data_IF_018162945962
#
_entry.id   IF_018162945962
#
_cell.length_a   1.000
_cell.length_b   1.000
_cell.length_c   1.000
_cell.angle_alpha   90.00
_cell.angle_beta   90.00
_cell.angle_gamma   90.00
#
_symmetry.space_group_name_H-M   'P 1'
#
loop_
_entity.id
_entity.type
_entity.pdbx_description
1 polymer ?
#
# COMPACT_ATOMS: atom_id res chain seq x y z
N UNK A 1 -34.94 -2.07 -37.05
CA UNK A 1 -35.89 -2.90 -36.95
C UNK A 1 -36.02 -3.68 -35.65
N UNK A 2 -37.01 -2.88 -35.14
CA UNK A 2 -37.90 -3.94 -33.86
C UNK A 2 -38.34 -5.63 -33.94
N UNK A 3 -37.98 -6.13 -33.75
CA UNK A 3 -38.50 -7.68 -33.39
C UNK A 3 -39.18 -7.34 -31.86
N UNK A 4 -40.16 -8.06 -32.00
CA UNK A 4 -41.19 -7.92 -30.92
C UNK A 4 -40.57 -9.11 -29.97
N UNK A 5 -40.31 -9.09 -28.52
CA UNK A 5 -39.74 -9.59 -27.46
C UNK A 5 -40.61 -10.77 -26.90
N UNK A 6 -41.62 -11.27 -27.88
CA UNK A 6 -42.42 -11.63 -27.18
C UNK A 6 -42.11 -13.04 -26.59
N UNK A 7 -41.01 -13.99 -27.30
CA UNK A 7 -40.53 -15.21 -26.82
C UNK A 7 -39.30 -15.28 -26.31
N UNK A 8 -38.45 -14.43 -26.08
CA UNK A 8 -37.61 -14.52 -25.46
C UNK A 8 -36.89 -14.91 -23.88
N UNK A 9 -36.40 -15.87 -23.67
CA UNK A 9 -37.20 -16.07 -21.91
C UNK A 9 -34.98 -16.25 -21.26
N UNK A 10 -33.55 -15.73 -22.14
CA UNK A 10 -32.59 -15.40 -21.93
C UNK A 10 -31.60 -14.48 -22.73
N UNK A 11 -30.78 -14.21 -22.13
CA UNK A 11 -29.50 -13.06 -22.59
C UNK A 11 -28.45 -13.78 -22.76
N UNK A 12 -27.83 -14.08 -23.80
CA UNK A 12 -26.31 -14.29 -23.46
C UNK A 12 -25.21 -13.23 -24.37
N UNK A 13 -24.92 -12.76 -22.79
CA UNK A 13 -23.08 -11.81 -23.30
C UNK A 13 -22.23 -13.17 -23.11
N UNK A 14 -21.85 -12.79 -24.73
CA UNK A 14 -20.64 -13.81 -25.66
C UNK A 14 -19.67 -13.32 -25.61
N UNK A 15 -19.31 -11.91 -25.48
CA UNK A 15 -17.84 -11.52 -25.45
C UNK A 15 -17.88 -10.07 -24.11
N UNK A 16 -16.59 -9.67 -23.95
CA UNK A 16 -16.41 -8.59 -23.13
C UNK A 16 -16.55 -7.31 -24.02
N UNK A 17 -17.18 -6.98 -24.81
CA UNK A 17 -17.28 -5.40 -25.37
C UNK A 17 -18.69 -4.98 -25.56
N UNK A 18 -19.34 -6.07 -24.93
CA UNK A 18 -20.68 -6.14 -24.35
C UNK A 18 -20.61 -4.88 -22.93
N UNK A 19 -21.38 -3.21 -23.76
CA UNK A 19 -21.65 -2.58 -22.63
C UNK A 19 -22.32 -2.87 -21.46
N UNK A 20 -22.54 -2.54 -20.58
CA UNK A 20 -22.93 -2.95 -18.96
C UNK A 20 -24.42 -2.27 -19.16
N UNK A 21 -24.54 -1.17 -19.43
CA UNK A 21 -25.90 -0.64 -19.78
C UNK A 21 -26.70 -1.05 -20.60
N UNK A 22 -26.28 -1.49 -22.06
CA UNK A 22 -26.87 -1.96 -22.81
C UNK A 22 -27.57 -3.54 -22.40
N UNK A 23 -26.27 -4.10 -21.93
CA UNK A 23 -26.57 -5.19 -21.30
C UNK A 23 -28.22 -5.02 -20.00
N UNK A 24 -27.79 -4.06 -19.04
CA UNK A 24 -28.67 -4.09 -17.89
C UNK A 24 -30.16 -3.75 -18.64
N UNK A 25 -30.33 -2.51 -19.54
CA UNK A 25 -31.20 -2.38 -20.17
C UNK A 25 -32.35 -3.99 -20.98
N UNK A 26 -31.42 -4.66 -21.44
CA UNK A 26 -31.94 -5.76 -22.11
C UNK A 26 -32.51 -7.09 -21.27
N UNK A 27 -31.95 -7.10 -20.07
CA UNK A 27 -32.35 -8.29 -18.91
C UNK A 27 -33.40 -7.17 -17.92
N UNK A 28 -33.55 -6.10 -18.02
CA UNK A 28 -34.77 -5.38 -17.60
C UNK A 28 -35.86 -5.74 -18.34
N UNK A 29 -35.41 -5.46 -19.86
CA UNK A 29 -36.44 -5.38 -21.28
C UNK A 29 -37.46 -7.73 -20.75
N UNK A 30 -36.35 -8.25 -20.59
CA UNK A 30 -36.87 -9.90 -20.11
C UNK A 30 -37.88 -9.78 -19.09
N UNK A 31 -36.94 -9.03 -17.90
CA UNK A 31 -37.62 -9.44 -16.49
C UNK A 31 -39.21 -8.68 -16.82
N UNK A 32 -39.55 -8.01 -17.66
CA UNK A 32 -40.92 -7.58 -17.70
C UNK A 32 -41.87 -9.05 -17.83
N UNK A 33 -42.66 -9.07 -16.77
CA UNK A 33 -43.91 -9.98 -16.70
C UNK A 33 -44.12 -10.18 -18.22
N UNK A 34 -43.97 -11.74 -18.48
CA UNK A 34 -44.85 -12.59 -19.71
C UNK A 34 -45.49 -13.19 -19.38
N UNK A 35 -46.93 -13.90 -19.59
CA UNK A 35 -47.73 -14.69 -18.89
C UNK A 35 -47.12 -16.08 -18.81
N UNK A 36 -46.79 -16.69 -17.74
CA UNK A 36 -45.70 -18.42 -17.85
C UNK A 36 -44.40 -18.00 -17.55
N UNK A 37 -43.71 -16.51 -17.40
CA UNK A 37 -42.17 -16.12 -16.77
C UNK A 37 -42.45 -16.21 -15.44
N UNK A 38 -41.59 -16.42 -15.27
CA UNK A 38 -41.00 -16.90 -13.77
C UNK A 38 -39.76 -15.72 -13.44
N UNK A 39 -38.60 -16.21 -14.66
CA UNK A 39 -37.45 -15.14 -14.45
C UNK A 39 -36.74 -15.02 -15.63
N UNK A 40 -36.21 -14.05 -15.77
CA UNK A 40 -34.82 -13.51 -17.10
C UNK A 40 -33.78 -14.33 -16.60
N UNK A 41 -33.42 -14.68 -17.40
CA UNK A 41 -31.69 -15.58 -17.82
C UNK A 41 -30.99 -14.46 -18.43
N UNK A 42 -29.40 -14.52 -17.73
CA UNK A 42 -28.90 -13.65 -18.15
C UNK A 42 -27.39 -15.00 -18.44
N UNK A 43 -27.33 -15.58 -19.10
CA UNK A 43 -26.26 -16.83 -19.59
C UNK A 43 -24.96 -15.86 -20.07
N UNK A 44 -23.76 -16.52 -19.46
CA UNK A 44 -22.44 -16.27 -19.71
C UNK A 44 -21.84 -17.11 -19.69
N UNK A 45 -20.63 -17.20 -20.96
CA UNK A 45 -20.39 -18.78 -21.17
C UNK A 45 -18.81 -19.39 -19.97
N UNK A 46 -18.47 -18.45 -19.48
CA UNK A 46 -17.57 -18.66 -18.45
C UNK A 46 -17.67 -18.29 -16.98
N UNK A 47 -17.28 -18.36 -16.26
CA UNK A 47 -17.15 -17.23 -14.77
C UNK A 47 -15.97 -16.74 -14.36
N UNK A 48 -15.18 -16.68 -15.34
CA UNK A 48 -13.89 -15.61 -15.80
C UNK A 48 -13.72 -15.34 -16.89
N UNK A 49 -13.16 -13.99 -16.93
CA UNK A 49 -12.66 -12.92 -18.29
C UNK A 49 -13.97 -12.45 -18.19
N UNK A 50 -13.82 -11.52 -19.73
CA UNK A 50 -14.33 -9.94 -19.06
C UNK A 50 -16.11 -10.41 -19.77
N UNK A 51 -16.36 -11.29 -20.34
CA UNK A 51 -17.97 -11.54 -20.19
C UNK A 51 -18.83 -11.49 -18.85
N UNK A 52 -17.69 -12.00 -18.41
CA UNK A 52 -19.00 -11.85 -16.98
C UNK A 52 -18.37 -10.68 -15.68
N UNK A 53 -17.22 -9.87 -16.12
CA UNK A 53 -17.37 -8.71 -15.55
C UNK A 53 -18.36 -7.74 -16.56
N UNK A 54 -18.59 -7.84 -17.49
CA UNK A 54 -19.79 -6.86 -18.18
C UNK A 54 -20.95 -7.36 -17.96
N UNK A 55 -21.33 -8.60 -17.77
CA UNK A 55 -22.68 -9.45 -17.25
C UNK A 55 -23.22 -8.81 -15.36
N UNK A 56 -21.60 -8.75 -14.75
CA UNK A 56 -21.73 -8.73 -13.85
C UNK A 56 -22.07 -7.17 -13.05
N UNK A 57 -21.49 -6.11 -13.73
CA UNK A 57 -21.31 -4.67 -14.17
C UNK A 57 -22.90 -4.64 -14.25
N UNK A 58 -23.77 -5.30 -15.04
CA UNK A 58 -24.89 -4.91 -15.51
C UNK A 58 -25.96 -5.54 -14.12
N UNK A 59 -25.77 -6.45 -13.48
CA UNK A 59 -26.44 -6.81 -12.45
C UNK A 59 -26.35 -6.26 -11.41
N UNK A 60 -25.62 -5.59 -11.22
CA UNK A 60 -24.97 -4.69 -9.98
C UNK A 60 -26.02 -2.96 -10.27
N UNK A 61 -26.05 -3.29 -11.71
CA UNK A 61 -26.85 -2.28 -11.91
C UNK A 61 -28.45 -1.71 -11.77
N UNK A 62 -28.76 -3.27 -11.23
CA UNK A 62 -30.31 -3.86 -11.45
C UNK A 62 -30.83 -4.40 -9.96
N UNK A 63 -29.22 -4.56 -9.14
CA UNK A 63 -29.70 -5.15 -7.85
C UNK A 63 -28.11 -4.22 -7.38
N UNK A 64 -28.50 -2.98 -6.55
CA UNK A 64 -27.72 -2.35 -5.64
C UNK A 64 -27.21 -3.52 -3.97
N UNK A 65 -27.33 -4.34 -4.02
CA UNK A 65 -26.61 -5.10 -3.04
C UNK A 65 -25.76 -6.10 -3.55
N UNK A 66 -25.87 -5.90 -4.54
CA UNK A 66 -24.64 -7.15 -5.26
C UNK A 66 -22.71 -6.38 -5.06
N UNK A 67 -23.04 -5.64 -5.68
CA UNK A 67 -21.73 -5.09 -5.18
C UNK A 67 -20.99 -4.86 -3.99
N UNK A 68 -21.82 -4.30 -2.74
CA UNK A 68 -21.23 -4.34 -1.29
C UNK A 68 -21.50 -5.98 -0.82
N UNK A 69 -22.10 -7.10 -1.06
CA UNK A 69 -21.93 -8.25 -1.07
C UNK A 69 -20.62 -8.85 -1.92
N UNK A 70 -20.50 -9.04 -2.89
CA UNK A 70 -19.29 -8.75 -3.46
C UNK A 70 -17.69 -7.99 -3.13
N UNK A 71 -18.21 -7.14 -2.19
CA UNK A 71 -16.59 -6.43 -1.96
C UNK A 71 -16.77 -7.18 -0.50
N UNK A 72 -17.29 -7.21 0.50
CA UNK A 72 -17.53 -8.22 1.70
C UNK A 72 -16.88 -9.38 1.32
N UNK A 73 -17.18 -10.32 0.54
CA UNK A 73 -16.76 -11.67 0.22
C UNK A 73 -15.28 -11.11 -0.16
N UNK A 74 -14.45 -10.16 -0.98
CA UNK A 74 -13.45 -10.13 -1.38
C UNK A 74 -13.08 -9.82 -0.28
N UNK A 75 -13.65 -9.28 0.80
CA UNK A 75 -12.60 -8.74 2.29
C UNK A 75 -12.60 -10.16 3.14
N UNK A 76 -13.29 -10.75 3.04
CA UNK A 76 -13.28 -12.05 3.68
C UNK A 76 -12.00 -13.44 3.31
N UNK A 77 -12.30 -12.75 2.14
CA UNK A 77 -11.39 -14.09 1.43
C UNK A 77 -10.01 -13.18 1.86
N UNK A 78 -9.75 -12.67 1.77
CA UNK A 78 -8.44 -12.04 2.64
C UNK A 78 -8.05 -11.89 3.79
N UNK A 79 -8.84 -11.49 4.36
CA UNK A 79 -8.85 -12.14 5.71
C UNK A 79 -8.68 -13.52 6.39
N UNK A 80 -9.49 -14.72 5.65
CA UNK A 80 -9.27 -16.12 5.72
C UNK A 80 -8.22 -16.88 4.77
N UNK A 81 -7.64 -15.77 4.28
CA UNK A 81 -7.03 -16.40 2.63
C UNK A 81 -7.29 -18.11 2.29
N UNK A 82 -8.91 -17.73 1.93
CA UNK A 82 -9.48 -18.85 1.42
C UNK A 82 -10.61 -18.30 0.88
N UNK A 83 -11.24 -19.09 -0.21
CA UNK A 83 -12.63 -18.87 -0.58
C UNK A 83 -13.80 -19.32 0.30
N UNK A 84 -15.11 -18.76 0.34
CA UNK A 84 -16.21 -18.79 1.26
C UNK A 84 -16.53 -20.06 1.19
N UNK A 85 -17.54 -20.93 1.79
CA UNK A 85 -18.21 -22.29 1.36
C UNK A 85 -19.57 -21.44 1.53
N UNK A 86 -20.36 -21.89 0.79
CA UNK A 86 -21.92 -21.87 0.70
C UNK A 86 -22.56 -21.26 1.88
N UNK A 87 -22.54 -21.42 3.32
CA UNK A 87 -23.09 -21.28 4.48
C UNK A 87 -22.35 -19.36 4.64
N UNK A 88 -21.26 -19.23 4.54
CA UNK A 88 -20.41 -18.22 4.36
C UNK A 88 -20.70 -16.78 3.10
N UNK A 89 -21.35 -17.13 2.46
CA UNK A 89 -21.88 -16.18 1.10
C UNK A 89 -22.77 -15.71 1.90
N UNK A 90 -23.03 -14.33 1.63
CA UNK A 90 -24.86 -13.47 1.58
C UNK A 90 -25.20 -14.27 0.51
N UNK A 91 -26.39 -13.68 0.92
CA UNK A 91 -27.81 -14.61 0.45
C UNK A 91 -27.76 -14.26 -0.59
N UNK A 92 -27.79 -12.75 -1.10
CA UNK A 92 -28.33 -11.98 -2.66
C UNK A 92 -27.07 -12.73 -3.53
N UNK A 93 -25.55 -13.39 -2.82
CA UNK A 93 -24.99 -14.28 -4.16
C UNK A 93 -24.85 -15.73 -4.42
N UNK A 94 -26.10 -16.00 -3.09
CA UNK A 94 -25.99 -17.35 -3.33
C UNK A 94 -27.43 -17.69 -4.23
N UNK A 95 -28.60 -16.56 -4.19
CA UNK A 95 -29.43 -16.36 -5.40
C UNK A 95 -29.29 -15.88 -6.72
N UNK A 96 -27.97 -15.44 -6.93
CA UNK A 96 -27.99 -14.93 -7.69
C UNK A 96 -27.20 -15.59 -9.04
N UNK A 97 -26.58 -17.11 -9.27
CA UNK A 97 -26.55 -18.57 -9.82
C UNK A 97 -27.36 -18.97 -10.04
N UNK A 98 -28.29 -19.32 -11.27
CA UNK A 98 -29.04 -20.33 -11.22
C UNK A 98 -27.91 -22.01 -11.45
N UNK A 99 -29.01 -22.87 -10.90
CA UNK A 99 -28.10 -23.95 -10.70
C UNK A 99 -29.19 -25.16 -10.71
N UNK A 100 -29.03 -25.64 -12.22
CA UNK A 100 -29.81 -27.09 -12.62
C UNK A 100 -29.09 -28.31 -11.99
N UNK A 101 -28.58 -28.59 -11.18
CA UNK A 101 -28.01 -29.56 -10.55
C UNK A 101 -28.62 -30.74 -9.97
N UNK A 102 -28.81 -32.18 -9.71
CA UNK A 102 -29.91 -32.50 -9.47
C UNK A 102 -29.92 -32.67 -7.57
N UNK A 103 -28.66 -32.81 -6.93
CA UNK A 103 -28.56 -32.82 -5.46
C UNK A 103 -27.96 -31.30 -4.93
N UNK A 104 -28.62 -30.95 -3.65
CA UNK A 104 -28.29 -29.98 -3.19
C UNK A 104 -27.20 -29.66 -2.69
N UNK A 105 -26.22 -31.05 -2.11
CA UNK A 105 -24.73 -30.33 -2.27
C UNK A 105 -23.84 -30.46 -3.83
N UNK A 106 -24.21 -30.62 -4.40
CA UNK A 106 -23.67 -30.27 -5.65
C UNK A 106 -23.75 -29.23 -6.41
N UNK A 107 -25.02 -28.53 -5.90
CA UNK A 107 -25.66 -27.18 -6.24
C UNK A 107 -24.84 -26.00 -5.19
N UNK A 108 -24.97 -26.35 -4.02
CA UNK A 108 -24.25 -25.71 -2.81
C UNK A 108 -22.60 -25.09 -3.16
N UNK A 109 -22.17 -26.10 -3.74
CA UNK A 109 -20.52 -26.55 -3.94
C UNK A 109 -20.51 -26.04 -5.48
N UNK A 110 -21.61 -25.99 -6.37
CA UNK A 110 -21.15 -24.99 -7.66
C UNK A 110 -21.18 -23.50 -7.42
N UNK A 111 -22.12 -22.97 -6.57
CA UNK A 111 -22.61 -21.88 -6.65
C UNK A 111 -21.42 -21.13 -5.87
N UNK A 112 -20.78 -21.69 -4.57
CA UNK A 112 -19.66 -21.21 -3.73
C UNK A 112 -18.52 -20.88 -4.84
N UNK A 113 -18.09 -22.01 -5.93
CA UNK A 113 -16.80 -21.94 -6.50
C UNK A 113 -17.24 -21.03 -7.79
N UNK A 114 -18.59 -20.62 -8.34
CA UNK A 114 -19.03 -19.48 -9.24
C UNK A 114 -18.53 -18.64 -8.92
N UNK A 115 -19.52 -18.35 -7.74
CA UNK A 115 -19.03 -16.76 -6.63
C UNK A 115 -17.86 -16.48 -6.63
N UNK A 116 -16.64 -17.57 -6.37
CA UNK A 116 -15.34 -17.16 -5.72
C UNK A 116 -14.48 -16.76 -7.51
N UNK A 117 -14.86 -17.16 -8.11
CA UNK A 117 -14.19 -17.47 -9.86
C UNK A 117 -14.56 -15.43 -10.07
N UNK A 118 -15.95 -15.15 -9.83
CA UNK A 118 -16.25 -14.13 -9.72
C UNK A 118 -15.97 -13.01 -9.43
N UNK A 119 -15.84 -13.05 -7.65
CA UNK A 119 -14.64 -12.32 -7.08
C UNK A 119 -14.11 -12.21 -7.16
N UNK A 120 -12.72 -13.06 -7.97
CA UNK A 120 -11.25 -13.13 -8.24
C UNK A 120 -11.07 -11.85 -9.98
N UNK A 121 -12.36 -12.06 -10.60
CA UNK A 121 -12.31 -11.49 -11.71
C UNK A 121 -12.96 -9.90 -11.87
N UNK A 122 -13.78 -9.90 -10.99
CA UNK A 122 -14.53 -8.65 -11.07
C UNK A 122 -14.41 -7.59 -9.98
N UNK A 123 -14.06 -8.55 -8.81
CA UNK A 123 -14.11 -7.30 -7.25
C UNK A 123 -12.69 -6.88 -7.38
N UNK A 124 -12.22 -5.64 -6.85
CA UNK A 124 -11.52 -4.95 -6.36
C UNK A 124 -10.41 -5.93 -5.31
N UNK A 125 -9.33 -6.13 -5.62
CA UNK A 125 -7.77 -6.72 -5.62
C UNK A 125 -7.16 -6.03 -3.83
N UNK A 126 -8.09 -4.99 -4.19
CA UNK A 126 -7.89 -3.76 -2.92
C UNK A 126 -8.48 -4.17 -1.67
N UNK A 127 -9.82 -4.72 -1.55
CA UNK A 127 -10.54 -5.04 -0.73
C UNK A 127 -10.03 -6.73 -0.06
N UNK A 128 -9.80 -7.22 -0.88
CA UNK A 128 -8.64 -8.88 -0.88
C UNK A 128 -7.68 -8.13 0.41
N UNK A 129 -7.28 -7.05 -0.19
CA UNK A 129 -5.62 -6.57 0.74
C UNK A 129 -6.26 -6.01 1.85
N UNK A 130 -7.01 -5.21 2.19
CA UNK A 130 -7.67 -4.74 2.88
C UNK A 130 -8.35 -5.79 4.26
N UNK A 131 -9.42 -6.76 3.70
CA UNK A 131 -9.48 -8.10 4.67
C UNK A 131 -7.88 -8.86 4.96
N UNK A 132 -6.70 -8.89 4.59
CA UNK A 132 -5.36 -8.91 5.21
C UNK A 132 -5.39 -7.89 6.13
N UNK A 133 -5.06 -6.41 6.08
CA UNK A 133 -4.68 -5.56 7.08
C UNK A 133 -5.76 -5.79 8.59
N UNK A 134 -7.07 -6.25 8.15
CA UNK A 134 -8.34 -6.86 9.28
C UNK A 134 -7.70 -7.69 10.18
N UNK A 135 -7.08 -9.09 9.17
CA UNK A 135 -6.76 -10.21 9.80
C UNK A 135 -5.46 -10.28 10.59
N UNK A 136 -4.70 -9.00 9.86
CA UNK A 136 -2.99 -8.66 10.71
C UNK A 136 -3.45 -8.10 11.81
N UNK A 137 -4.17 -6.66 12.35
CA UNK A 137 -4.57 -6.72 13.74
C UNK A 137 -5.67 -7.41 14.29
N UNK A 138 -6.16 -8.08 14.04
CA UNK A 138 -6.65 -9.53 14.80
C UNK A 138 -5.37 -9.70 15.63
N UNK A 139 -4.79 -10.55 14.74
CA UNK A 139 -4.01 -11.69 15.12
C UNK A 139 -2.66 -10.69 15.83
N UNK A 140 -2.38 -9.46 15.85
CA UNK A 140 -1.46 -8.59 16.64
C UNK A 140 -2.03 -7.60 17.74
N UNK A 141 -2.70 -7.77 18.58
CA UNK A 141 -3.46 -6.74 19.33
C UNK A 141 -2.56 -5.28 20.03
N UNK A 142 -1.55 -5.74 20.56
CA UNK A 142 -0.48 -5.42 20.74
C UNK A 142 0.53 -4.41 19.79
N UNK A 143 0.40 -4.80 18.43
CA UNK A 143 1.34 -3.68 17.59
C UNK A 143 0.40 -2.97 17.05
N UNK A 144 -1.06 -3.20 17.08
CA UNK A 144 -2.09 -3.11 16.22
C UNK A 144 -2.56 -1.24 16.39
N UNK A 145 -1.87 -0.72 18.00
CA UNK A 145 -2.31 0.76 18.14
C UNK A 145 -1.84 1.51 17.44
N UNK A 146 -0.69 1.49 16.51
CA UNK A 146 0.21 2.79 16.04
C UNK A 146 0.40 2.45 14.71
N UNK A 147 1.19 1.19 14.30
CA UNK A 147 1.59 1.60 12.84
C UNK A 147 1.65 -0.08 12.50
N UNK A 148 1.82 -0.46 11.21
CA UNK A 148 2.32 -1.75 10.21
C UNK A 148 3.68 -1.53 9.67
N UNK A 149 4.13 -2.74 10.31
CA UNK A 149 5.77 -2.44 9.71
C UNK A 149 5.68 -2.93 8.17
N UNK A 150 6.69 -2.76 7.40
CA UNK A 150 6.81 -2.91 6.12
C UNK A 150 7.20 -4.48 5.75
N UNK A 151 7.52 -5.22 7.29
CA UNK A 151 8.41 -6.35 7.19
C UNK A 151 6.82 -7.36 7.40
N UNK A 152 6.10 -6.95 7.48
CA UNK A 152 4.49 -7.46 8.09
C UNK A 152 4.08 -8.42 6.87
N UNK A 153 4.26 -9.72 7.64
CA UNK A 153 3.92 -10.97 6.44
C UNK A 153 2.27 -11.70 7.25
N UNK A 154 1.18 -11.81 6.58
CA UNK A 154 -0.02 -12.38 6.86
C UNK A 154 -0.22 -13.40 5.98
N UNK A 155 -0.32 -14.50 5.96
CA UNK A 155 -0.62 -15.46 4.88
C UNK A 155 0.32 -15.41 3.75
N UNK A 156 1.55 -15.46 4.18
CA UNK A 156 2.91 -15.24 3.42
C UNK A 156 2.72 -14.39 2.46
N UNK A 157 1.86 -13.16 2.50
CA UNK A 157 2.07 -11.86 1.75
C UNK A 157 2.09 -10.94 2.27
N UNK A 158 3.37 -9.67 1.47
CA UNK A 158 3.67 -8.74 2.14
C UNK A 158 2.81 -7.42 2.52
N UNK A 159 2.11 -7.92 3.20
CA UNK A 159 0.90 -6.48 3.81
C UNK A 159 1.70 -5.37 4.19
N UNK A 160 2.74 -5.23 4.61
CA UNK A 160 3.74 -3.88 4.83
C UNK A 160 4.12 -3.02 3.71
N UNK A 161 4.08 -3.72 2.85
CA UNK A 161 4.48 -3.04 1.68
C UNK A 161 3.29 -2.74 0.62
N UNK A 162 2.04 -3.42 0.77
CA UNK A 162 0.77 -2.86 0.77
C UNK A 162 0.44 -1.82 0.93
N UNK A 163 0.09 -1.61 2.22
CA UNK A 163 -0.05 -0.53 3.07
C UNK A 163 0.50 0.52 2.73
N UNK A 164 2.23 0.40 2.44
CA UNK A 164 3.25 1.90 2.37
C UNK A 164 1.94 2.15 0.96
N UNK A 165 2.44 1.82 0.07
CA UNK A 165 1.79 1.67 -1.66
C UNK A 165 0.35 2.69 -1.34
N UNK A 166 -0.56 2.25 -0.44
CA UNK A 166 -1.60 3.25 0.00
C UNK A 166 -1.43 4.41 0.73
N UNK A 167 -0.23 5.03 1.16
CA UNK A 167 -0.23 6.08 1.46
C UNK A 167 0.41 6.84 0.55
N UNK A 168 1.16 5.69 -0.44
CA UNK A 168 1.92 6.25 -1.81
C UNK A 168 1.26 7.22 -2.65
N UNK A 169 -0.30 5.98 -3.07
CA UNK A 169 -1.18 6.08 -4.01
C UNK A 169 -2.00 7.53 -3.34
N UNK A 170 -2.35 8.01 -2.03
CA UNK A 170 -2.90 8.93 -1.36
C UNK A 170 -2.21 10.08 -1.18
N UNK A 171 -0.52 10.30 -1.80
CA UNK A 171 0.28 11.09 -1.60
C UNK A 171 -0.41 11.82 -3.23
N UNK A 172 -0.28 10.50 -3.99
CA UNK A 172 -0.01 11.37 -5.79
C UNK A 172 -2.05 11.45 -5.81
N UNK A 173 -2.69 11.47 -4.69
CA UNK A 173 -4.21 11.05 -5.20
C UNK A 173 -5.17 10.33 -6.11
N UNK A 174 -4.17 9.44 -6.09
CA UNK A 174 -4.83 7.90 -6.71
C UNK A 174 -5.83 6.83 -5.64
N UNK A 175 -5.62 7.44 -4.48
CA UNK A 175 -6.54 7.01 -3.61
C UNK A 175 -8.01 7.54 -3.06
N UNK A 176 -9.17 7.10 -3.56
CA UNK A 176 -10.29 7.28 -3.19
C UNK A 176 -10.57 7.31 -2.23
N UNK A 177 -11.29 8.56 -1.66
CA UNK A 177 -11.82 8.95 -0.31
C UNK A 177 -12.34 7.71 0.53
N UNK A 178 -13.43 6.98 -0.30
CA UNK A 178 -13.72 5.57 0.63
C UNK A 178 -12.81 4.39 0.98
N UNK A 179 -11.48 4.39 0.27
CA UNK A 179 -10.53 3.61 0.30
C UNK A 179 -9.44 4.34 1.42
N UNK A 180 -9.63 5.35 1.80
CA UNK A 180 -8.85 6.21 2.82
C UNK A 180 -9.58 6.31 3.87
N UNK A 181 -11.01 6.26 4.14
CA UNK A 181 -12.06 6.19 5.22
C UNK A 181 -11.84 4.96 5.59
N UNK A 182 -11.84 3.45 5.12
CA UNK A 182 -11.75 2.05 5.46
C UNK A 182 -10.98 1.83 5.93
N UNK A 183 -9.39 2.41 5.60
CA UNK A 183 -8.22 2.48 5.83
C UNK A 183 -7.78 2.82 7.88
N UNK A 184 -8.45 3.98 7.41
CA UNK A 184 -8.73 4.33 8.70
C UNK A 184 -9.64 4.18 9.95
N UNK A 185 -10.70 3.09 9.66
CA UNK A 185 -11.76 2.40 10.39
C UNK A 185 -10.67 1.02 10.50
N UNK A 186 -9.54 0.82 9.44
CA UNK A 186 -9.10 -0.59 9.85
C UNK A 186 -7.59 -0.21 10.63
N UNK A 187 -7.67 0.95 11.44
CA UNK A 187 -7.02 1.62 12.29
C UNK A 187 -5.35 2.31 11.74
N UNK A 188 -5.48 2.74 10.76
CA UNK A 188 -4.37 3.26 10.28
C UNK A 188 -4.60 5.10 10.49
N UNK A 189 -3.50 5.53 11.11
CA UNK A 189 -3.85 7.28 11.05
C UNK A 189 -3.12 7.76 9.09
N UNK A 190 -3.84 8.91 8.82
CA UNK A 190 -3.65 9.09 7.64
C UNK A 190 -4.55 10.56 7.94
N UNK A 191 -3.72 11.41 9.23
CA UNK A 191 -4.29 12.71 9.26
C UNK A 191 -3.80 14.17 9.17
N UNK A 192 -4.37 15.32 8.77
CA UNK A 192 -3.98 16.16 7.95
C UNK A 192 -2.99 17.19 8.89
N UNK A 193 -2.25 17.96 7.84
CA UNK A 193 -1.14 19.47 8.13
C UNK A 193 0.09 18.50 8.60
N UNK A 194 0.70 17.62 9.96
CA UNK A 194 1.84 17.59 9.61
C UNK A 194 2.36 16.32 8.70
N UNK A 195 1.76 15.65 8.18
CA UNK A 195 2.17 14.84 6.65
C UNK A 195 2.25 15.45 5.81
N UNK A 196 1.39 16.33 5.12
CA UNK A 196 1.26 17.48 4.49
C UNK A 196 2.62 18.15 4.19
N UNK A 197 2.98 18.57 5.37
CA UNK A 197 4.49 19.61 5.51
C UNK A 197 5.71 18.41 5.02
N UNK A 198 5.67 17.42 6.01
CA UNK A 198 6.60 16.15 5.88
C UNK A 198 6.70 16.23 3.86
N UNK A 199 5.47 15.78 3.65
CA UNK A 199 5.13 15.48 2.00
C UNK A 199 5.53 16.69 0.94
N UNK A 200 5.01 17.90 0.96
CA UNK A 200 5.68 19.05 1.07
C UNK A 200 7.45 19.22 1.15
N UNK A 201 8.14 19.24 1.95
CA UNK A 201 9.17 19.46 2.10
C UNK A 201 10.49 17.87 1.88
N UNK A 202 9.64 16.82 1.61
CA UNK A 202 10.05 16.14 0.74
C UNK A 202 10.04 15.78 -0.58
N UNK A 203 9.35 16.33 -1.38
CA UNK A 203 9.10 17.05 -2.95
C UNK A 203 10.09 17.95 -3.37
N UNK A 204 10.24 18.90 -2.28
CA UNK A 204 11.09 20.28 -2.29
C UNK A 204 12.24 19.73 -2.14
N UNK A 205 13.06 18.58 -1.18
CA UNK A 205 14.09 17.85 -0.78
C UNK A 205 14.47 17.21 -2.56
N UNK A 206 13.59 16.54 -2.75
CA UNK A 206 13.28 15.40 -4.38
C UNK A 206 13.56 16.31 -5.26
N UNK A 207 13.24 17.73 -5.39
CA UNK A 207 13.61 18.57 -6.60
C UNK A 207 14.36 19.32 -6.49
N UNK A 208 15.00 19.72 -5.37
CA UNK A 208 16.41 20.37 -5.05
C UNK A 208 17.42 19.54 -5.02
N UNK A 209 17.59 18.17 -5.01
CA UNK A 209 18.41 16.93 -5.93
C UNK A 209 18.80 16.66 -7.11
N UNK A 210 17.50 17.21 -7.76
CA UNK A 210 17.53 17.59 -9.05
C UNK A 210 18.01 18.55 -10.18
N UNK A 211 18.92 19.29 -8.94
CA UNK A 211 19.31 20.06 -9.60
C UNK A 211 20.67 20.69 -9.74
N UNK A 212 21.22 20.83 -11.23
CA UNK A 212 22.55 21.12 -11.34
C UNK A 212 23.91 21.01 -10.26
N UNK A 213 23.49 21.83 -9.39
CA UNK A 213 24.15 22.55 -8.41
C UNK A 213 23.84 21.87 -6.83
N UNK A 214 22.94 20.65 -6.59
CA UNK A 214 22.63 20.51 -5.63
C UNK A 214 23.52 19.84 -4.23
N UNK A 215 23.30 20.79 -3.19
CA UNK A 215 24.02 20.05 -1.90
C UNK A 215 23.18 19.19 -1.05
N UNK A 216 23.02 18.19 -0.85
CA UNK A 216 22.41 17.22 -0.08
C UNK A 216 22.28 17.81 1.61
N UNK A 217 23.83 18.35 1.78
CA UNK A 217 23.37 19.78 2.70
C UNK A 217 22.56 20.96 2.50
N UNK A 218 20.74 20.50 3.03
CA UNK A 218 20.42 22.23 2.75
C UNK A 218 20.74 22.50 4.36
N UNK A 219 21.51 23.93 4.37
CA UNK A 219 21.64 24.89 5.28
C UNK A 219 20.39 24.97 6.21
N UNK A 220 20.75 25.72 7.06
CA UNK A 220 18.98 25.72 8.35
C UNK A 220 18.41 26.73 7.53
N UNK A 221 19.17 27.95 7.36
CA UNK A 221 18.52 29.37 6.93
C UNK A 221 18.69 29.37 4.69
N UNK A 222 18.26 27.66 4.12
CA UNK A 222 17.81 27.62 3.30
C UNK A 222 16.82 27.68 2.52
N UNK A 223 16.34 28.54 1.59
CA UNK A 223 15.03 28.43 1.23
C UNK A 223 15.11 27.97 -0.48
N UNK A 224 13.97 27.16 -1.16
CA UNK A 224 14.11 26.36 -2.32
C UNK A 224 13.67 27.88 -3.30
N UNK A 225 13.52 27.92 -4.70
CA UNK A 225 13.27 28.60 -5.56
C UNK A 225 11.75 29.23 -5.66
N UNK A 226 10.42 28.20 -4.62
CA UNK A 226 9.51 28.48 -4.90
C UNK A 226 8.97 29.13 -3.57
N UNK A 227 10.21 29.13 -2.74
CA UNK A 227 10.18 29.95 -1.14
C UNK A 227 9.47 29.37 0.31
N UNK A 228 9.83 27.70 -0.41
CA UNK A 228 9.46 26.79 0.60
C UNK A 228 11.22 26.85 1.42
N UNK A 229 10.82 26.82 3.30
CA UNK A 229 12.12 26.63 3.64
C UNK A 229 12.45 25.70 4.03
N UNK A 230 13.02 24.44 2.72
CA UNK A 230 13.47 23.41 3.12
C UNK A 230 14.70 23.35 4.03
N UNK A 231 15.95 24.41 4.46
CA UNK A 231 16.78 24.61 5.33
C UNK A 231 15.95 24.03 6.62
N UNK A 232 14.91 24.56 7.05
CA UNK A 232 14.20 24.47 8.52
C UNK A 232 13.50 23.25 8.41
N UNK A 233 12.84 22.52 6.81
CA UNK A 233 12.18 21.50 7.20
C UNK A 233 13.13 20.22 7.38
N UNK A 234 14.46 20.32 6.47
CA UNK A 234 15.87 19.02 7.22
C UNK A 234 16.30 19.53 8.63
N UNK A 235 16.24 20.77 8.92
CA UNK A 235 16.91 20.68 10.54
C UNK A 235 15.52 19.97 11.59
N UNK A 236 14.44 20.15 11.00
CA UNK A 236 13.19 20.16 11.46
C UNK A 236 13.08 18.12 11.63
N UNK A 237 13.23 17.44 10.83
CA UNK A 237 13.34 15.92 9.93
C UNK A 237 14.99 15.50 10.74
N UNK A 238 15.93 16.28 10.92
CA UNK A 238 16.76 15.48 11.58
C UNK A 238 16.85 15.39 13.41
N UNK A 239 15.97 16.52 13.97
CA UNK A 239 15.36 16.93 15.13
C UNK A 239 14.34 15.59 15.35
N UNK A 240 13.71 15.09 14.52
CA UNK A 240 12.43 14.72 14.77
C UNK A 240 13.08 12.62 14.91
N UNK A 241 14.09 12.88 13.84
CA UNK A 241 14.77 11.41 13.86
C UNK A 241 15.03 11.15 15.26
N UNK A 242 16.14 12.15 15.84
CA UNK A 242 17.12 11.86 17.03
C UNK A 242 15.83 11.76 18.57
N UNK A 243 14.85 12.58 17.80
CA UNK A 243 13.80 12.20 19.60
C UNK A 243 12.99 11.02 19.07
N UNK A 244 13.08 10.52 18.50
CA UNK A 244 11.88 9.12 18.26
C UNK A 244 10.86 9.98 17.73
N UNK A 245 10.91 10.49 16.78
CA UNK A 245 9.43 11.17 16.41
C UNK A 245 8.85 10.90 15.07
N UNK A 246 9.72 10.25 14.24
CA UNK A 246 9.80 10.24 13.00
C UNK A 246 8.78 8.89 12.96
N UNK A 247 8.13 8.62 11.88
CA UNK A 247 7.37 7.25 12.07
C UNK A 247 8.15 6.44 11.24
N UNK A 248 7.51 5.23 11.06
CA UNK A 248 8.75 4.60 10.26
C UNK A 248 8.97 4.81 8.67
N UNK A 249 7.49 4.74 8.21
CA UNK A 249 7.17 5.04 6.98
C UNK A 249 7.79 7.26 6.76
N UNK A 250 8.07 7.56 7.69
CA UNK A 250 9.01 9.19 7.40
C UNK A 250 10.28 8.76 7.64
N UNK A 251 10.65 7.78 7.83
CA UNK A 251 12.26 7.60 8.26
C UNK A 251 12.35 6.64 6.62
N UNK A 252 11.54 5.87 5.86
CA UNK A 252 11.87 5.15 5.24
C UNK A 252 11.69 6.54 3.84
N UNK A 253 10.75 7.42 3.92
CA UNK A 253 11.18 8.18 2.53
C UNK A 253 12.07 9.37 2.73
N UNK A 254 12.32 9.35 3.63
CA UNK A 254 13.96 10.10 3.52
C UNK A 254 14.67 9.52 3.28
N UNK A 255 15.15 7.71 3.88
CA UNK A 255 15.77 7.13 2.99
C UNK A 255 15.93 7.06 1.90
N UNK A 256 14.79 6.68 1.17
CA UNK A 256 14.65 6.27 -0.24
C UNK A 256 15.38 7.41 -0.85
N UNK A 257 15.00 8.63 -0.30
CA UNK A 257 16.11 9.84 -1.48
C UNK A 257 16.88 10.25 -0.96
N UNK A 258 17.93 9.26 -0.16
CA UNK A 258 18.84 9.63 0.01
C UNK A 258 18.94 10.62 1.00
N UNK A 259 18.26 10.72 1.79
CA UNK A 259 18.22 12.45 3.12
C UNK A 259 19.18 11.90 4.21
N UNK A 260 20.30 13.14 4.76
CA UNK A 260 21.14 12.87 5.21
C UNK A 260 20.63 13.16 6.76
N UNK A 261 20.68 11.86 7.37
CA UNK A 261 20.29 11.74 8.91
C UNK A 261 20.95 13.24 10.02
N UNK A 262 22.18 12.83 9.63
CA UNK A 262 23.21 14.23 10.03
C UNK A 262 23.42 15.31 9.48
N UNK A 263 23.33 16.57 10.31
CA UNK A 263 23.83 17.67 9.32
C UNK A 263 25.21 17.69 9.09
N UNK A 264 25.84 17.96 7.63
CA UNK A 264 27.60 17.71 8.10
C UNK A 264 27.79 19.33 8.03
N UNK A 265 29.17 19.47 9.23
CA UNK A 265 30.05 20.72 8.69
C UNK A 265 29.52 21.97 8.13
N UNK A 266 29.39 22.99 8.59
CA UNK A 266 29.27 24.54 7.58
C UNK A 266 30.63 24.48 7.02
N UNK A 267 31.88 23.96 7.80
CA UNK A 267 33.17 24.18 7.57
C UNK A 267 33.38 23.38 5.95
N UNK A 268 33.56 23.47 4.77
CA UNK A 268 33.57 23.11 3.69
C UNK A 268 34.19 21.91 3.75
N UNK A 269 35.88 22.25 3.91
CA UNK A 269 37.01 21.16 4.24
C UNK A 269 36.63 19.95 5.02
N UNK A 270 35.55 20.32 6.04
CA UNK A 270 35.58 19.03 7.09
C UNK A 270 33.88 18.82 6.63
N UNK A 271 32.97 19.18 5.63
CA UNK A 271 31.98 18.88 4.66
C UNK A 271 32.71 17.48 3.48
N UNK A 272 33.21 17.91 3.27
CA UNK A 272 34.56 16.94 2.60
C UNK A 272 34.83 15.60 2.87
N UNK A 273 35.24 15.89 4.28
CA UNK A 273 35.50 14.45 4.91
C UNK A 273 34.22 13.89 5.14
N UNK A 274 33.66 14.21 6.09
CA UNK A 274 32.51 13.53 6.45
C UNK A 274 31.38 13.31 5.38
N UNK A 275 31.30 13.52 4.26
CA UNK A 275 30.43 13.13 3.05
C UNK A 275 31.20 12.19 2.43
N UNK A 276 32.63 12.00 2.33
CA UNK A 276 33.50 11.04 1.87
C UNK A 276 32.87 9.56 2.94
N UNK A 277 32.65 9.85 4.42
CA UNK A 277 32.51 8.96 5.45
C UNK A 277 30.77 8.78 5.09
N UNK A 278 30.38 9.26 4.81
CA UNK A 278 28.73 8.89 4.46
C UNK A 278 28.35 8.43 3.42
N UNK A 279 29.49 8.69 2.05
CA UNK A 279 29.60 7.47 0.89
C UNK A 279 29.87 6.12 1.70
N UNK A 280 31.20 6.15 2.45
CA UNK A 280 31.54 4.55 2.89
C UNK A 280 30.58 3.96 3.88
N UNK A 281 29.16 4.52 4.47
CA UNK A 281 28.65 3.87 5.52
C UNK A 281 27.15 3.61 4.16
N UNK A 282 26.64 4.54 3.51
CA UNK A 282 25.80 4.31 2.30
C UNK A 282 25.93 3.36 1.79
N UNK A 283 27.29 3.00 1.09
CA UNK A 283 27.50 1.31 0.40
C UNK A 283 27.23 0.11 0.88
N UNK A 284 27.39 0.02 2.83
CA UNK A 284 27.37 -0.69 3.36
C UNK A 284 26.10 -1.22 4.06
N UNK A 285 25.08 -0.21 3.99
CA UNK A 285 23.76 0.37 4.38
C UNK A 285 22.78 -1.03 4.86
N UNK A 286 22.30 -1.90 3.41
CA UNK A 286 22.20 -2.99 2.97
C UNK A 286 23.03 -4.32 3.69
N UNK A 287 23.84 -4.02 4.62
CA UNK A 287 24.78 -5.61 5.19
C UNK A 287 24.05 -5.66 6.09
N UNK A 288 24.57 -6.99 6.69
CA UNK A 288 24.48 -7.18 7.88
C UNK A 288 24.91 -6.69 9.07
N UNK A 289 23.86 -6.52 10.04
CA UNK A 289 24.66 -5.84 11.52
C UNK A 289 26.21 -6.14 11.96
N UNK A 290 26.14 -6.93 11.86
CA UNK A 290 27.95 -7.21 12.09
C UNK A 290 28.92 -6.82 11.16
N UNK A 291 28.13 -6.86 9.86
CA UNK A 291 29.67 -6.55 8.70
C UNK A 291 29.44 -4.32 8.96
N UNK A 292 28.17 -3.93 9.36
CA UNK A 292 27.69 -2.72 9.44
C UNK A 292 28.84 -1.89 10.80
N UNK A 293 28.92 -2.68 11.58
CA UNK A 293 29.29 -2.43 13.14
C UNK A 293 31.20 -2.67 13.11
N UNK A 294 31.29 -3.70 11.99
CA UNK A 294 32.87 -3.64 11.83
C UNK A 294 33.25 -2.13 11.03
N UNK A 295 32.80 -1.79 9.75
CA UNK A 295 32.67 -0.76 9.21
C UNK A 295 33.04 0.54 10.01
N UNK A 296 31.44 0.61 11.01
CA UNK A 296 31.61 1.70 11.73
C UNK A 296 32.55 1.84 12.69
N UNK A 297 33.33 0.86 13.42
CA UNK A 297 33.86 0.76 14.59
C UNK A 297 35.80 0.97 13.53
N UNK A 298 35.78 0.98 12.05
CA UNK A 298 36.27 0.95 11.36
C UNK A 298 36.82 2.26 11.20
N UNK A 299 35.36 3.42 10.62
CA UNK A 299 35.99 4.25 10.71
C UNK A 299 35.83 5.00 11.74
N UNK A 300 35.09 4.73 12.86
CA UNK A 300 35.51 6.06 14.26
C UNK A 300 37.14 6.04 14.47
N UNK A 301 37.97 4.50 14.34
CA UNK A 301 39.06 4.76 14.50
C UNK A 301 40.03 5.54 13.83
N UNK A 302 39.46 5.01 12.27
CA UNK A 302 40.88 6.05 11.32
C UNK A 302 40.52 7.65 11.15
N UNK A 303 38.96 7.94 11.85
CA UNK A 303 38.86 9.70 12.06
C UNK A 303 39.19 9.98 13.50
N UNK A 304 39.69 8.50 14.28
CA UNK A 304 39.72 9.88 15.91
C UNK A 304 40.87 10.62 16.02
N UNK A 305 40.39 11.50 16.93
CA UNK A 305 41.46 13.08 16.94
C UNK A 305 43.30 12.49 17.10
N UNK A 306 43.02 11.52 18.13
CA UNK A 306 44.52 10.85 18.26
C UNK A 306 45.28 9.68 17.30
N UNK A 307 44.57 9.45 16.00
CA UNK A 307 45.00 8.74 15.29
C UNK A 307 45.35 9.33 13.66
N UNK A 308 43.84 10.41 13.37
CA UNK A 308 43.73 10.93 12.22
C UNK A 308 45.23 12.06 12.04
N UNK A 309 45.16 12.49 10.79
CA UNK A 309 46.45 13.66 10.75
C UNK A 309 45.45 14.58 10.12
N UNK A 310 44.26 14.31 10.03
CA UNK A 310 43.34 15.43 9.26
C UNK A 310 42.94 16.48 10.34
N UNK A 311 43.07 17.72 10.46
CA UNK A 311 42.70 18.79 11.26
C UNK A 311 40.93 18.48 11.36
N UNK A 312 40.47 17.78 10.78
CA UNK A 312 39.35 17.88 10.85
C UNK A 312 38.60 16.34 11.35
N UNK A 313 39.17 15.86 12.19
CA UNK A 313 39.22 14.83 12.87
C UNK A 313 38.08 14.61 14.18
N UNK A 314 38.30 15.92 14.59
CA UNK A 314 37.01 16.24 15.47
C UNK A 314 35.41 16.46 14.72
N UNK A 315 35.68 16.97 13.46
CA UNK A 315 34.03 16.94 13.05
C UNK A 315 33.26 15.52 12.66
N UNK A 316 34.74 14.77 11.96
CA UNK A 316 34.24 13.32 11.68
C UNK A 316 34.19 12.38 12.68
N UNK A 317 34.11 12.42 13.88
CA UNK A 317 33.83 11.59 14.78
C UNK A 317 32.62 12.27 15.27
N UNK A 318 32.62 13.48 15.59
CA UNK A 318 30.84 14.26 15.88
C UNK A 318 29.73 13.87 14.68
N UNK A 319 30.57 13.87 13.42
CA UNK A 319 29.86 13.07 12.29
C UNK A 319 29.36 11.58 12.51
N UNK A 320 30.08 11.04 12.50
CA UNK A 320 30.03 9.48 13.10
C UNK A 320 29.47 9.55 14.28
N UNK A 321 29.46 9.97 15.20
CA UNK A 321 28.64 9.80 16.40
C UNK A 321 27.26 9.96 16.55
N UNK A 322 26.81 11.21 15.48
CA UNK A 322 25.32 11.34 15.51
C UNK A 322 24.87 10.52 14.29
N UNK A 323 25.64 9.93 13.48
CA UNK A 323 25.47 9.19 12.64
C UNK A 323 24.79 7.64 13.14
N UNK A 324 25.11 7.07 13.85
CA UNK A 324 25.69 6.41 14.63
C UNK A 324 24.30 5.03 15.03
N UNK A 325 23.22 5.62 15.89
CA UNK A 325 22.20 5.29 15.89
C UNK A 325 21.35 4.86 14.39
N UNK A 326 21.51 5.97 13.96
CA UNK A 326 20.89 5.66 12.57
C UNK A 326 21.16 4.58 11.69
N UNK A 327 22.35 4.55 11.28
CA UNK A 327 23.44 3.26 10.81
C UNK A 327 23.45 1.97 11.41
N UNK A 328 23.71 1.99 12.92
CA UNK A 328 23.88 0.45 13.48
C UNK A 328 22.38 -0.04 14.06
N UNK A 329 21.49 1.05 14.48
CA UNK A 329 20.05 1.07 14.58
C UNK A 329 18.91 1.50 13.13
N UNK A 330 19.55 1.71 12.57
CA UNK A 330 17.86 2.00 11.47
C UNK A 330 16.68 1.68 11.97
N UNK A 331 15.84 2.32 11.67
CA UNK A 331 14.63 1.42 11.91
C UNK A 331 14.04 0.41 11.23
N UNK A 332 14.37 -0.80 12.30
CA UNK A 332 13.97 -2.05 11.67
C UNK A 332 13.37 -2.61 13.05
N UNK A 333 11.83 -3.31 12.35
CA UNK A 333 10.99 -3.84 13.71
C UNK A 333 11.74 -4.61 14.63
N UNK A 334 10.77 -4.77 15.68
CA UNK A 334 11.99 -5.20 16.87
C UNK A 334 12.11 -6.72 16.77
N UNK A 335 11.59 -7.77 15.81
CA UNK A 335 11.72 -8.99 15.92
C UNK A 335 13.06 -9.40 14.77
N UNK A 336 13.85 -8.79 14.62
CA UNK A 336 15.35 -9.60 14.00
C UNK A 336 16.11 -8.84 15.13
N UNK A 337 16.04 -8.20 16.03
CA UNK A 337 16.53 -7.93 17.17
C UNK A 337 17.05 -9.55 17.83
N UNK A 338 16.34 -10.49 18.11
CA UNK A 338 16.38 -12.10 18.48
C UNK A 338 17.10 -13.14 17.64
N UNK A 339 16.86 -12.86 16.39
CA UNK A 339 17.80 -13.43 15.30
C UNK A 339 18.99 -12.67 14.70
N UNK A 340 19.59 -11.97 15.30
CA UNK A 340 20.90 -12.04 14.88
C UNK A 340 21.42 -11.13 16.74
#
# INVERSE_FOLDING_TARGET
AGASAAGTDALLVADGRADPTSVAQALSRLALRAPGREAGLLLVPDASGPAVVSAWAALAQLDDRLDPALQEVAVQTGRRDRSLTWEELPRCLQDVVADTRKTKKARQKHVARVVSSIVNTTADKWDVWYGRLLAYRLASPETAQDSVPLDAVIHGKPLGQWVARQFLDWRWGGLSEDKRKRLMEGGLSLTDESDRFFADGLEEFERHLESQDYDPYVPPGFFTKSGFALGAWALAQRAAWRRGRLTTEQQYMLDAVSFPPVAHPDNENARTVTLKIEMELRRVQRHSLIAREQVFRKLVVRNHPSRSQSPYAEAATQFLAGYRDWFLTPPMPPEIRKIM
#
